data_IF_697436992612
#
_entry.id   IF_697436992612
#
_cell.length_a   1.000
_cell.length_b   1.000
_cell.length_c   1.000
_cell.angle_alpha   90.00
_cell.angle_beta   90.00
_cell.angle_gamma   90.00
#
_symmetry.space_group_name_H-M   'P 1'
#
loop_
_entity.id
_entity.type
_entity.pdbx_description
1 polymer ?
#
# COMPACT_ATOMS: atom_id res chain seq x y z
N UNK A 1 -0.06 9.20 -25.23
CA UNK A 1 -0.45 7.91 -24.89
C UNK A 1 -1.10 8.30 -23.28
N UNK A 2 -2.26 8.03 -23.74
CA UNK A 2 -2.85 8.37 -22.00
C UNK A 2 -2.34 7.37 -20.80
N UNK A 3 -2.27 7.52 -19.63
CA UNK A 3 -1.73 6.99 -18.37
C UNK A 3 -2.48 6.32 -17.80
N UNK A 4 -2.40 4.90 -17.48
CA UNK A 4 -3.30 3.95 -16.85
C UNK A 4 -3.33 4.90 -15.27
N UNK A 5 -4.35 5.05 -14.98
CA UNK A 5 -5.13 5.48 -13.83
C UNK A 5 -5.22 4.29 -12.90
N UNK A 6 -4.62 4.18 -11.58
CA UNK A 6 -4.76 3.06 -10.57
C UNK A 6 -4.85 3.49 -9.23
N UNK A 7 -5.73 2.55 -8.25
CA UNK A 7 -5.00 2.66 -6.99
C UNK A 7 -4.62 1.31 -6.79
N UNK A 8 -3.02 1.42 -5.95
CA UNK A 8 -2.14 0.11 -5.20
C UNK A 8 -2.66 -0.15 -3.65
N UNK A 9 -2.92 -1.22 -3.91
CA UNK A 9 -3.88 -1.67 -2.27
C UNK A 9 -2.34 -2.88 -2.24
N UNK A 10 -1.74 -3.05 -1.28
CA UNK A 10 -0.68 -3.79 -0.54
C UNK A 10 -0.52 -3.92 0.97
N UNK A 11 0.58 -4.69 1.35
CA UNK A 11 0.95 -5.24 2.62
C UNK A 11 2.13 -4.96 2.93
N UNK A 12 2.73 -3.52 2.60
CA UNK A 12 4.36 -3.46 2.53
C UNK A 12 5.33 -4.47 2.75
N UNK A 13 5.62 -5.11 2.10
CA UNK A 13 6.74 -5.74 2.47
C UNK A 13 7.90 -5.36 1.31
N UNK A 14 9.07 -6.39 1.06
CA UNK A 14 10.05 -6.16 0.06
C UNK A 14 9.80 -5.95 -1.46
N UNK A 15 8.88 -7.02 -1.98
CA UNK A 15 8.44 -6.73 -2.76
C UNK A 15 7.58 -5.40 -3.46
N UNK A 16 6.47 -5.65 -2.48
CA UNK A 16 5.88 -4.38 -2.65
C UNK A 16 6.13 -2.78 -2.97
N UNK A 17 7.56 -2.96 -1.93
CA UNK A 17 8.01 -1.78 -2.28
C UNK A 17 9.05 -1.56 -3.31
N UNK A 18 9.39 -2.19 -4.15
CA UNK A 18 9.42 -2.10 -5.85
C UNK A 18 8.21 -1.98 -6.45
N UNK A 19 6.98 -2.78 -6.18
CA UNK A 19 5.82 -2.36 -6.93
C UNK A 19 5.14 -0.63 -6.51
N UNK A 20 5.62 -0.12 -5.44
CA UNK A 20 5.42 1.14 -5.12
C UNK A 20 6.35 2.26 -6.11
N UNK A 21 7.60 1.84 -5.93
CA UNK A 21 8.56 2.71 -6.86
C UNK A 21 8.39 2.73 -8.44
N UNK A 22 8.15 1.23 -8.85
CA UNK A 22 7.50 1.29 -10.27
C UNK A 22 6.47 1.70 -10.74
N UNK A 23 5.08 1.63 -9.84
CA UNK A 23 3.75 2.47 -10.08
C UNK A 23 4.27 4.07 -10.35
N UNK A 24 4.87 4.65 -8.53
CA UNK A 24 5.07 5.94 -9.15
C UNK A 24 6.10 6.50 -9.93
N UNK A 25 6.84 5.42 -10.58
CA UNK A 25 7.94 6.41 -11.36
C UNK A 25 7.68 6.05 -13.05
N UNK A 26 6.88 4.72 -13.03
CA UNK A 26 6.68 4.41 -14.67
C UNK A 26 5.24 5.52 -15.56
N UNK A 27 6.09 5.79 -16.45
CA UNK A 27 4.90 6.79 -17.36
C UNK A 27 4.06 6.90 -17.99
N UNK A 28 3.89 5.50 -18.30
CA UNK A 28 2.53 4.80 -18.26
C UNK A 28 1.56 4.68 -17.62
N UNK A 29 1.80 5.01 -16.12
CA UNK A 29 1.09 4.76 -14.84
C UNK A 29 0.88 6.33 -14.47
N UNK A 30 -0.55 5.94 -13.81
CA UNK A 30 -1.00 7.66 -13.33
C UNK A 30 -1.44 7.04 -11.97
N UNK A 31 -0.86 6.85 -10.61
CA UNK A 31 -1.15 6.51 -9.40
C UNK A 31 -1.80 7.49 -8.83
N UNK A 32 -3.01 7.36 -8.44
CA UNK A 32 -3.87 8.32 -7.70
C UNK A 32 -3.46 8.03 -5.79
N UNK A 33 -3.44 7.12 -5.54
CA UNK A 33 -3.19 6.80 -4.38
C UNK A 33 -2.77 5.42 -3.70
N UNK A 34 -2.61 4.86 -2.67
CA UNK A 34 -2.15 3.61 -2.12
C UNK A 34 -2.95 3.22 -1.18
N UNK A 35 -3.89 2.09 -0.45
CA UNK A 35 -4.41 1.56 0.13
C UNK A 35 -3.38 0.85 0.84
N UNK A 36 -3.60 0.49 2.46
CA UNK A 36 -2.75 -0.19 3.01
C UNK A 36 -2.82 -1.78 4.02
N UNK A 37 -2.89 -2.45 4.03
CA UNK A 37 -3.81 -3.41 4.54
C UNK A 37 -2.75 -4.45 5.51
N UNK A 38 -3.25 -5.18 6.46
CA UNK A 38 -2.67 -6.19 6.93
C UNK A 38 -2.50 -7.44 6.33
N UNK A 39 -1.44 -8.02 6.62
CA UNK A 39 -0.84 -9.30 5.75
C UNK A 39 0.20 -9.90 6.74
N UNK A 40 1.70 -9.56 5.74
CA UNK A 40 2.65 -9.90 6.20
C UNK A 40 2.99 -9.55 7.77
N UNK A 41 2.66 -8.64 8.09
CA UNK A 41 2.88 -7.77 9.06
C UNK A 41 1.56 -7.43 10.05
N UNK A 42 1.82 -6.80 11.21
CA UNK A 42 0.67 -5.71 11.53
C UNK A 42 0.28 -4.83 10.73
N UNK A 43 -0.95 -3.95 10.21
CA UNK A 43 -1.50 -2.74 10.03
C UNK A 43 -0.01 -1.81 10.48
N UNK A 44 0.25 -1.62 10.96
CA UNK A 44 1.21 -0.63 12.13
C UNK A 44 2.55 -0.44 11.16
N UNK A 45 2.88 -1.41 11.52
CA UNK A 45 4.08 -2.11 10.99
C UNK A 45 4.73 -2.08 8.95
N UNK A 46 3.08 -2.32 8.22
CA UNK A 46 2.99 -2.59 6.59
C UNK A 46 2.87 -0.72 6.54
N UNK A 47 2.14 0.21 7.27
CA UNK A 47 1.59 1.45 7.03
C UNK A 47 2.99 2.15 7.21
N UNK A 48 3.87 1.86 8.40
CA UNK A 48 5.12 2.62 8.32
C UNK A 48 5.88 2.51 7.67
N UNK A 49 6.13 0.63 6.79
CA UNK A 49 6.98 0.24 5.71
C UNK A 49 6.36 1.55 4.72
N UNK A 50 5.31 1.54 4.02
CA UNK A 50 4.58 2.11 2.98
C UNK A 50 4.75 3.78 2.97
N UNK A 51 4.79 4.29 4.45
CA UNK A 51 4.88 5.69 4.23
C UNK A 51 6.75 6.09 4.27
N UNK A 52 7.43 4.95 4.78
CA UNK A 52 9.34 4.88 4.57
C UNK A 52 9.40 4.97 3.43
N UNK A 53 8.71 3.88 2.35
CA UNK A 53 9.08 3.96 0.77
C UNK A 53 8.68 5.29 0.58
N UNK A 54 7.52 5.83 0.35
CA UNK A 54 6.98 7.26 -0.23
C UNK A 54 7.50 8.45 0.22
N UNK A 55 8.24 8.14 1.26
CA UNK A 55 9.30 9.38 1.90
C UNK A 55 10.85 9.40 1.11
N UNK A 56 11.12 8.26 1.63
CA UNK A 56 12.08 7.54 0.45
C UNK A 56 12.74 8.19 -0.77
N UNK A 57 11.71 7.80 -1.60
CA UNK A 57 11.55 7.64 -2.83
C UNK A 57 11.00 9.19 -3.57
N UNK A 58 10.15 10.02 -2.08
CA UNK A 58 9.51 11.27 -2.40
C UNK A 58 8.31 11.19 -3.48
N UNK A 59 8.02 10.01 -2.97
CA UNK A 59 6.33 9.78 -3.90
C UNK A 59 5.29 10.56 -2.97
N UNK A 60 4.41 11.36 -3.84
CA UNK A 60 3.68 13.05 -3.56
C UNK A 60 2.13 11.87 -3.44
N UNK A 61 1.50 10.74 -3.15
CA UNK A 61 0.36 10.13 -3.61
C UNK A 61 -0.36 10.50 -1.91
N UNK A 62 -1.78 10.14 -1.67
CA UNK A 62 -1.69 9.75 -0.62
C UNK A 62 -1.87 8.55 -0.34
N UNK A 63 -1.68 8.29 0.74
CA UNK A 63 -1.37 6.50 1.53
C UNK A 63 -3.10 6.58 2.86
N UNK A 64 -3.41 5.61 2.46
CA UNK A 64 -4.50 5.23 3.40
C UNK A 64 -4.68 4.21 4.17
N UNK A 65 -4.84 4.07 5.38
CA UNK A 65 -4.82 2.69 6.20
C UNK A 65 -5.88 2.55 6.13
N UNK A 66 -6.01 0.67 5.60
CA UNK A 66 -6.88 0.07 5.44
C UNK A 66 -7.31 -1.19 6.42
N UNK A 67 -7.79 -2.44 6.71
CA UNK A 67 -8.46 -3.55 7.69
C UNK A 67 -6.48 -3.94 8.34
N UNK A 68 -6.83 -3.82 9.29
CA UNK A 68 -5.89 -4.60 10.07
C UNK A 68 -5.72 -5.80 10.37
N UNK A 69 -7.01 -6.71 10.50
CA UNK A 69 -6.81 -7.96 10.09
C UNK A 69 -7.81 -8.64 8.59
N UNK A 70 -7.62 -10.24 8.47
CA UNK A 70 -8.20 -10.78 7.08
C UNK A 70 -10.03 -10.72 7.97
N UNK A 71 -10.46 -10.75 7.24
CA UNK A 71 -12.34 -10.59 7.19
C UNK A 71 -12.44 -11.74 8.56
N UNK A 72 -12.56 -12.93 8.25
CA UNK A 72 -12.47 -14.10 9.52
C UNK A 72 -12.07 -13.62 10.72
N UNK A 73 -10.69 -12.92 10.83
CA UNK A 73 -10.24 -12.69 12.07
C UNK A 73 -10.79 -11.99 12.64
N UNK A 74 -11.65 -10.46 12.02
CA UNK A 74 -12.22 -9.48 12.43
C UNK A 74 -13.89 -9.78 12.78
N UNK A 75 -14.17 -10.92 12.68
CA UNK A 75 -15.28 -11.38 12.77
C UNK A 75 -15.33 -12.50 13.76
N UNK A 76 -14.36 -12.90 14.45
CA UNK A 76 -14.21 -13.85 15.49
C UNK A 76 -14.49 -12.97 17.00
N UNK A 77 -15.12 -12.41 17.25
CA UNK A 77 -15.45 -11.87 18.84
C UNK A 77 -16.43 -12.95 19.34
N UNK A 78 -16.16 -14.38 19.11
CA UNK A 78 -16.58 -15.40 19.58
C UNK A 78 -15.73 -16.60 20.12
N UNK A 79 -14.53 -15.93 20.80
CA UNK A 79 -13.84 -16.93 21.35
C UNK A 79 -13.60 -16.52 23.41
#
# INVERSE_FOLDING_TARGET
MEKRKIILDCDPGHDDAIAIMMAAKHPAIDLLGITIVAGNQTLDKTLINGLNVCQKLEINVPVYAGMPATHYASTNRCR
#
